data_IF_600205207003
#
_entry.id   IF_600205207003
#
_cell.length_a   1.000
_cell.length_b   1.000
_cell.length_c   1.000
_cell.angle_alpha   90.00
_cell.angle_beta   90.00
_cell.angle_gamma   90.00
#
_symmetry.space_group_name_H-M   'P 1'
#
loop_
_entity.id
_entity.type
_entity.pdbx_description
1 polymer ?
#
# COMPACT_ATOMS: atom_id res chain seq x y z
N UNK A 1 -4.54 -19.92 1.88
CA UNK A 1 -5.82 -19.15 1.24
C UNK A 1 -7.02 -19.88 0.99
N UNK A 2 -8.43 -18.98 0.87
CA UNK A 2 -10.02 -19.76 0.94
C UNK A 2 -9.99 -19.06 -0.88
N UNK A 3 -10.53 -19.95 -1.44
CA UNK A 3 -11.49 -19.76 -2.86
C UNK A 3 -12.87 -19.06 -2.76
N UNK A 4 -13.16 -17.79 -2.91
CA UNK A 4 -14.22 -17.09 -3.16
C UNK A 4 -14.28 -17.33 -4.93
N UNK A 5 -15.78 -16.68 -4.87
CA UNK A 5 -15.95 -15.99 -5.68
C UNK A 5 -15.49 -14.69 -6.07
N UNK A 6 -14.80 -14.03 -7.32
CA UNK A 6 -14.26 -12.83 -7.61
C UNK A 6 -15.32 -12.02 -7.59
N UNK A 7 -14.99 -10.66 -6.88
CA UNK A 7 -15.82 -9.68 -6.69
C UNK A 7 -15.22 -8.08 -6.75
N UNK A 8 -15.53 -7.97 -8.43
CA UNK A 8 -14.59 -7.06 -8.93
C UNK A 8 -15.17 -5.76 -8.45
N UNK A 9 -16.50 -5.57 -8.08
CA UNK A 9 -16.88 -4.39 -7.55
C UNK A 9 -16.32 -3.90 -6.23
N UNK A 10 -16.10 -5.70 -5.21
CA UNK A 10 -15.58 -4.98 -3.95
C UNK A 10 -13.90 -4.68 -3.99
N UNK A 11 -13.17 -5.52 -5.18
CA UNK A 11 -11.49 -4.75 -5.56
C UNK A 11 -11.89 -3.37 -5.71
N UNK A 12 -12.81 -2.38 -6.93
CA UNK A 12 -13.17 -1.40 -7.07
C UNK A 12 -13.13 -0.57 -6.21
N UNK A 13 -14.20 -0.83 -5.02
CA UNK A 13 -14.39 -0.24 -3.78
C UNK A 13 -12.90 0.12 -3.14
N UNK A 14 -11.97 -1.27 -2.86
CA UNK A 14 -10.87 -0.84 -2.35
C UNK A 14 -10.22 0.12 -2.78
N UNK A 15 -9.88 0.32 -4.07
CA UNK A 15 -8.93 0.42 -4.92
C UNK A 15 -9.33 2.06 -4.11
N UNK A 16 -10.74 2.81 -4.43
CA UNK A 16 -11.23 4.02 -4.70
C UNK A 16 -11.13 4.29 -2.91
N UNK A 17 -10.78 3.29 -1.89
CA UNK A 17 -10.40 3.26 -0.46
C UNK A 17 -9.21 3.54 -0.48
N UNK A 18 -7.86 3.20 -1.39
CA UNK A 18 -6.97 3.35 -0.86
C UNK A 18 -6.83 4.45 -1.45
N UNK A 19 -7.12 4.73 -2.48
CA UNK A 19 -6.68 5.96 -3.41
C UNK A 19 -7.05 7.35 -2.11
N UNK A 20 -8.28 7.23 -1.94
CA UNK A 20 -8.55 8.59 -0.74
C UNK A 20 -7.58 8.82 0.31
N UNK A 21 -7.47 7.64 0.81
CA UNK A 21 -6.57 7.44 1.91
C UNK A 21 -4.96 8.02 2.02
N UNK A 22 -4.63 7.59 0.68
CA UNK A 22 -3.18 7.89 -0.11
C UNK A 22 -2.93 9.12 -0.08
N UNK A 23 -4.33 10.10 -1.04
CA UNK A 23 -4.16 11.35 -1.13
C UNK A 23 -4.33 12.05 0.28
N UNK A 24 -5.43 11.58 1.04
CA UNK A 24 -5.27 12.43 2.58
C UNK A 24 -3.93 12.49 3.43
N UNK A 25 -3.40 11.59 2.92
CA UNK A 25 -2.21 11.04 3.98
C UNK A 25 -1.20 11.85 3.55
N UNK A 26 -1.21 12.24 2.23
CA UNK A 26 0.10 13.27 1.46
C UNK A 26 -0.24 14.42 2.17
N UNK A 27 -1.38 14.95 2.46
CA UNK A 27 -1.50 16.35 2.73
C UNK A 27 -1.57 16.90 4.53
N UNK A 28 -0.78 15.40 5.16
CA UNK A 28 -0.47 15.89 6.35
C UNK A 28 0.78 16.61 6.67
N UNK A 29 0.76 17.32 7.67
CA UNK A 29 2.07 18.15 8.03
C UNK A 29 3.28 16.79 8.54
N UNK A 30 4.12 17.07 7.41
CA UNK A 30 5.60 15.87 7.95
C UNK A 30 6.38 16.72 9.46
N UNK A 31 5.82 15.87 10.12
CA UNK A 31 6.82 15.91 11.60
C UNK A 31 7.01 14.49 12.04
N UNK A 32 7.55 14.42 13.11
CA UNK A 32 8.36 13.27 13.66
C UNK A 32 6.57 12.86 14.56
N UNK A 33 5.97 13.85 14.66
CA UNK A 33 4.95 13.70 15.91
C UNK A 33 3.62 12.63 14.49
N UNK A 34 3.63 13.07 13.30
CA UNK A 34 2.53 12.14 11.79
C UNK A 34 3.51 11.19 11.61
N UNK A 35 4.43 11.27 12.00
CA UNK A 35 5.72 10.26 11.13
C UNK A 35 5.28 8.52 10.92
N UNK A 36 4.40 8.47 12.32
CA UNK A 36 3.88 7.14 12.56
C UNK A 36 2.42 6.78 11.81
N UNK A 37 1.76 7.72 11.59
CA UNK A 37 0.82 7.61 10.90
C UNK A 37 0.61 8.00 9.26
N UNK A 38 1.47 8.67 8.93
CA UNK A 38 2.08 8.80 7.22
C UNK A 38 2.39 7.22 7.36
N UNK A 39 3.38 6.83 7.51
CA UNK A 39 4.40 5.94 7.26
C UNK A 39 3.46 4.80 7.40
N UNK A 40 2.74 4.38 8.68
CA UNK A 40 0.79 3.22 8.27
C UNK A 40 0.58 3.11 7.67
N UNK A 41 -0.52 4.51 6.77
CA UNK A 41 -1.28 4.81 6.13
C UNK A 41 -0.94 4.71 4.94
N UNK A 42 0.55 5.12 4.29
CA UNK A 42 1.15 4.85 3.32
C UNK A 42 1.13 3.31 2.76
N UNK A 43 1.38 2.59 4.11
CA UNK A 43 1.67 1.26 3.68
C UNK A 43 0.38 0.19 3.27
N UNK A 44 -0.43 0.88 4.34
CA UNK A 44 -1.78 0.37 4.15
C UNK A 44 -2.67 0.64 2.98
N UNK A 45 -2.20 1.45 2.12
CA UNK A 45 -3.12 1.97 0.58
C UNK A 45 -2.38 0.63 0.04
N UNK A 46 -0.84 1.15 -0.11
CA UNK A 46 -0.35 -0.08 -0.76
C UNK A 46 -1.13 -1.69 -0.64
N UNK A 47 -1.00 -2.10 1.00
CA UNK A 47 -1.37 -3.12 1.27
C UNK A 47 -3.13 -3.23 0.64
N UNK A 48 -3.45 -2.64 0.29
CA UNK A 48 -5.13 -2.54 -0.17
C UNK A 48 -5.55 -2.55 -1.49
N UNK A 49 -4.52 -2.29 -2.10
CA UNK A 49 -3.77 -2.46 -3.63
C UNK A 49 -4.07 -3.45 -4.14
N UNK A 50 -3.14 -4.41 -3.53
CA UNK A 50 -2.71 -6.08 -3.32
C UNK A 50 -4.02 -6.51 -2.91
N UNK A 51 -4.31 -6.13 -2.14
CA UNK A 51 -6.03 -7.13 -1.76
C UNK A 51 -7.06 -7.01 -3.00
N UNK A 52 -7.29 -6.14 -3.22
CA UNK A 52 -8.10 -5.52 -4.72
C UNK A 52 -7.64 -6.36 -5.39
N UNK A 53 -6.26 -6.58 -5.87
CA UNK A 53 -5.80 -7.49 -7.01
C UNK A 53 -6.28 -9.33 -6.24
N UNK A 54 -6.33 -9.15 -5.14
CA UNK A 54 -6.95 -10.82 -4.62
C UNK A 54 -8.45 -10.91 -4.66
N UNK A 55 -9.17 -9.70 -4.28
CA UNK A 55 -10.38 -10.18 -4.21
C UNK A 55 -11.25 -10.28 -5.76
N UNK A 56 -10.28 -9.39 -6.36
CA UNK A 56 -10.47 -9.50 -8.11
C UNK A 56 -10.43 -10.84 -8.60
N UNK A 57 -9.38 -11.88 -8.18
CA UNK A 57 -9.67 -12.85 -8.54
C UNK A 57 -9.87 -14.29 -7.48
N UNK A 58 -10.76 -13.85 -6.42
CA UNK A 58 -11.66 -14.66 -5.74
C UNK A 58 -10.22 -15.36 -4.94
N UNK A 59 -9.71 -14.57 -4.61
CA UNK A 59 -9.16 -14.76 -3.11
C UNK A 59 -8.87 -14.28 -2.33
N UNK A 60 -9.03 -14.67 -0.78
CA UNK A 60 -9.20 -13.97 0.36
C UNK A 60 -7.34 -14.13 0.73
N UNK A 61 -6.99 -13.44 1.46
CA UNK A 61 -5.76 -13.36 1.99
C UNK A 61 -6.07 -13.53 3.60
N UNK A 62 -4.72 -14.18 3.60
CA UNK A 62 -4.92 -14.75 5.14
C UNK A 62 -4.11 -14.24 6.13
N UNK A 63 -3.31 -13.21 5.46
CA UNK A 63 -2.38 -12.15 6.56
C UNK A 63 -2.38 -10.79 5.38
N UNK A 64 -1.11 -10.07 6.23
CA UNK A 64 -1.06 -8.80 5.37
C UNK A 64 0.10 -9.18 4.77
N UNK A 65 0.80 -9.86 4.19
CA UNK A 65 1.99 -9.87 3.41
C UNK A 65 1.35 -10.22 2.32
N UNK A 66 0.48 -11.05 2.01
CA UNK A 66 0.18 -12.13 0.32
C UNK A 66 -0.38 -10.78 -0.14
N UNK A 67 -0.88 -9.95 0.65
CA UNK A 67 -1.69 -8.72 -0.82
C UNK A 67 -0.21 -8.02 -1.20
N UNK A 68 0.97 -7.69 -0.03
CA UNK A 68 2.22 -6.92 -1.09
C UNK A 68 2.73 -8.07 -1.65
N UNK A 69 2.99 -9.02 -1.45
CA UNK A 69 3.84 -10.01 -2.13
C UNK A 69 2.75 -9.96 -3.77
N UNK A 70 1.63 -10.01 -3.43
CA UNK A 70 0.97 -9.93 -5.09
C UNK A 70 1.28 -8.29 -6.06
N UNK A 71 1.77 -7.30 -4.89
CA UNK A 71 1.59 -6.15 -5.67
C UNK A 71 2.98 -5.76 -6.16
N UNK A 72 3.82 -6.69 -5.47
CA UNK A 72 5.57 -6.45 -5.89
C UNK A 72 5.70 -7.60 -6.39
N UNK A 73 4.95 -8.08 -7.70
CA UNK A 73 4.93 -9.20 -9.08
C UNK A 73 4.42 -8.37 -10.16
N UNK A 74 4.02 -6.84 -9.97
CA UNK A 74 3.74 -6.56 -11.25
C UNK A 74 4.33 -5.97 -11.67
N UNK A 75 4.54 -6.24 -13.30
CA UNK A 75 5.64 -5.16 -14.25
C UNK A 75 4.62 -4.06 -14.18
N UNK A 76 5.50 -2.87 -13.25
CA UNK A 76 5.31 -1.67 -13.55
C UNK A 76 6.40 -0.32 -13.93
N UNK A 77 6.66 0.23 -14.47
CA UNK A 77 7.77 1.23 -14.70
C UNK A 77 7.33 1.98 -13.69
N UNK A 78 8.34 2.48 -12.35
CA UNK A 78 8.03 3.38 -11.52
C UNK A 78 9.31 4.06 -11.28
N UNK A 79 9.39 5.77 -10.44
CA UNK A 79 10.62 6.17 -10.29
C UNK A 79 11.46 5.80 -9.45
N UNK A 80 10.89 5.15 -8.36
CA UNK A 80 11.48 4.49 -7.36
C UNK A 80 11.08 2.90 -7.37
N UNK A 81 11.74 2.03 -6.89
CA UNK A 81 11.79 0.68 -6.94
C UNK A 81 10.85 -0.02 -6.10
N UNK A 82 9.58 -1.20 -6.47
CA UNK A 82 8.69 -1.26 -6.09
C UNK A 82 8.87 -2.11 -5.38
N UNK A 83 10.37 -2.98 -4.95
CA UNK A 83 10.70 -3.40 -4.05
C UNK A 83 10.72 -2.70 -2.94
N UNK A 84 10.88 -1.59 -2.83
CA UNK A 84 10.85 -0.18 -1.91
C UNK A 84 10.04 -0.45 -0.45
N UNK A 85 8.81 -0.91 -1.11
CA UNK A 85 7.22 -0.79 -0.91
C UNK A 85 7.76 -1.74 0.83
N UNK A 86 8.21 -3.07 0.43
CA UNK A 86 8.73 -4.26 1.42
C UNK A 86 9.43 -3.76 2.55
N UNK A 87 10.04 -2.48 2.17
CA UNK A 87 10.86 -1.27 3.54
C UNK A 87 9.80 -1.13 4.50
N UNK A 88 8.36 -0.54 4.44
CA UNK A 88 7.65 -0.13 4.35
C UNK A 88 6.83 -0.53 6.01
N UNK A 89 6.86 -2.30 5.59
CA UNK A 89 6.20 -3.41 6.14
C UNK A 89 7.36 -3.70 7.04
N UNK A 90 8.84 -3.69 7.57
CA UNK A 90 9.26 -3.54 8.65
C UNK A 90 8.76 -2.55 9.73
N UNK A 91 9.08 -1.16 9.00
CA UNK A 91 8.73 0.26 9.75
C UNK A 91 7.39 0.58 10.21
N UNK A 92 6.19 -0.28 9.43
CA UNK A 92 5.02 -0.31 10.03
C UNK A 92 4.92 -0.91 10.95
N UNK A 93 5.49 -2.09 10.98
CA UNK A 93 5.83 -3.22 12.43
C UNK A 93 6.12 -2.90 13.93
N UNK A 94 7.56 -1.97 13.37
CA UNK A 94 8.18 -2.00 14.28
C UNK A 94 7.41 -0.26 15.05
N UNK A 95 6.53 0.38 14.36
CA UNK A 95 5.70 1.30 15.09
C UNK A 95 4.24 0.97 15.48
N UNK A 96 4.24 -0.32 15.10
CA UNK A 96 2.79 -1.43 15.64
C UNK A 96 2.96 -1.71 16.77
N UNK A 97 4.25 -2.45 16.96
CA UNK A 97 4.14 -3.79 18.02
C UNK A 97 5.59 -3.04 19.12
N UNK A 98 6.00 -2.00 18.65
CA UNK A 98 7.43 -1.77 19.62
C UNK A 98 7.20 -0.27 20.22
N UNK A 99 6.34 0.82 19.56
CA UNK A 99 6.34 2.04 19.80
C UNK A 99 7.28 2.45 18.97
N UNK A 100 8.37 1.92 18.33
CA UNK A 100 9.22 3.01 17.23
C UNK A 100 8.42 4.31 17.15
N UNK A 101 9.60 5.75 17.38
CA UNK A 101 9.31 6.67 16.55
C UNK A 101 9.72 6.94 15.43
N UNK A 102 9.64 6.94 14.12
CA UNK A 102 10.07 7.11 13.26
C UNK A 102 10.99 8.31 12.76
N UNK A 103 12.39 8.38 12.53
CA UNK A 103 13.08 9.76 12.02
C UNK A 103 12.34 10.48 10.69
N UNK A 104 12.51 12.03 10.87
CA UNK A 104 12.44 12.51 9.47
C UNK A 104 12.87 12.11 7.94
N UNK A 105 14.07 11.37 8.06
CA UNK A 105 14.38 10.55 7.26
C UNK A 105 13.93 9.42 6.65
N UNK A 106 13.55 8.53 7.77
CA UNK A 106 12.22 7.49 7.02
C UNK A 106 10.51 7.94 7.03
N UNK A 107 10.18 8.94 7.12
CA UNK A 107 9.16 9.62 6.63
C UNK A 107 9.05 10.38 5.33
N UNK A 108 10.34 10.84 5.30
CA UNK A 108 10.71 11.29 3.73
C UNK A 108 10.58 10.36 2.73
N UNK A 109 11.49 9.37 3.19
CA UNK A 109 11.45 8.16 2.30
C UNK A 109 10.53 7.39 2.05
N UNK A 110 9.71 6.95 3.16
CA UNK A 110 8.09 6.73 2.64
C UNK A 110 7.28 7.44 1.98
N UNK A 111 7.21 8.98 2.00
CA UNK A 111 6.65 9.74 1.45
C UNK A 111 6.91 9.46 -0.16
N UNK A 112 8.36 9.40 -0.52
CA UNK A 112 9.03 9.42 -1.77
C UNK A 112 8.71 8.27 -2.52
N UNK A 113 8.38 6.95 -1.21
CA UNK A 113 8.43 5.63 -2.23
C UNK A 113 6.98 5.82 -2.50
N UNK A 114 5.77 6.63 -1.57
CA UNK A 114 4.57 6.72 -1.95
C UNK A 114 4.35 7.34 -3.73
N UNK A 115 5.16 8.47 -3.82
CA UNK A 115 5.04 9.57 -4.51
C UNK A 115 5.82 9.17 -6.14
N UNK A 116 6.69 7.97 -5.72
CA UNK A 116 7.61 6.69 -6.90
C UNK A 116 6.81 6.08 -7.79
N UNK A 117 5.96 5.45 -7.07
CA UNK A 117 5.34 4.12 -7.46
C UNK A 117 3.50 3.83 -7.02
N UNK A 118 3.43 4.94 -6.52
CA UNK A 118 1.75 4.85 -6.21
C UNK A 118 0.41 4.78 -7.42
N UNK A 119 0.57 5.89 -8.02
CA UNK A 119 0.14 6.05 -9.06
C UNK A 119 0.06 5.42 -10.34
N UNK A 120 1.38 4.72 -10.79
CA UNK A 120 1.58 3.72 -11.80
C UNK A 120 0.69 2.25 -11.10
N UNK A 121 1.28 2.27 -9.90
CA UNK A 121 0.87 0.73 -9.42
C UNK A 121 -0.82 1.03 -9.97
N UNK A 122 -1.85 2.26 -9.04
CA UNK A 122 -2.80 2.03 -9.03
C UNK A 122 -3.65 2.23 -10.52
N UNK A 123 -2.67 2.75 -11.72
CA UNK A 123 -3.17 2.52 -13.19
C UNK A 123 -3.13 1.56 -13.73
N UNK A 124 -1.93 0.45 -13.19
CA UNK A 124 -1.96 -0.66 -14.04
C UNK A 124 -3.01 -1.69 -13.19
N UNK A 125 -2.93 -1.70 -12.13
CA UNK A 125 -4.14 -2.32 -11.52
C UNK A 125 -5.56 -2.16 -11.45
N UNK A 126 -6.16 -0.97 -12.32
CA UNK A 126 -7.47 -0.35 -12.59
C UNK A 126 -7.54 -0.97 -13.53
N UNK A 127 -6.65 -1.23 -14.63
CA UNK A 127 -6.48 -1.61 -16.28
C UNK A 127 -6.75 -3.17 -15.72
N UNK A 128 -6.18 -4.09 -14.79
CA UNK A 128 -5.91 -5.47 -14.85
C UNK A 128 -7.55 -6.11 -14.35
N UNK A 129 -8.10 -5.09 -13.62
CA UNK A 129 -9.54 -5.35 -12.89
C UNK A 129 -10.73 -4.90 -14.01
N UNK A 130 -10.96 -3.54 -14.39
CA UNK A 130 -11.93 -3.57 -15.85
C UNK A 130 -12.29 -4.80 -16.25
#
# INVERSE_FOLDING_TARGET
MRQKVPDKKKALSIIEAAKRDMKFTLTLEVTEASGSTIIRNIYECFRMLGDAILVARGIDANDHVMPINELLKLSVETTRPILAIGSLRQLRHNINYYGYLPKMSEIVDAISIADGCFDAILDVICEEIK
#
